data_IF_900832825256
#
_entry.id   IF_900832825256
#
_cell.length_a   1.000
_cell.length_b   1.000
_cell.length_c   1.000
_cell.angle_alpha   90.00
_cell.angle_beta   90.00
_cell.angle_gamma   90.00
#
_symmetry.space_group_name_H-M   'P 1'
#
loop_
_entity.id
_entity.type
_entity.pdbx_description
1 polymer ?
#
# COMPACT_ATOMS: atom_id res chain seq x y z
N UNK A 1 -2.20 -35.06 9.62
CA UNK A 1 -2.23 -33.78 9.84
C UNK A 1 -1.09 -33.00 9.93
N UNK A 2 -0.72 -32.49 9.56
CA UNK A 2 0.58 -31.62 9.78
C UNK A 2 0.31 -30.23 10.77
N UNK A 3 1.13 -30.21 11.71
CA UNK A 3 1.30 -29.55 12.87
C UNK A 3 0.68 -27.92 12.13
N UNK A 4 1.02 -27.50 11.09
CA UNK A 4 0.79 -26.48 10.59
C UNK A 4 -0.76 -26.03 10.41
N UNK A 5 -1.93 -27.60 10.43
CA UNK A 5 -3.14 -27.02 10.47
C UNK A 5 -3.57 -26.68 11.93
N UNK A 6 -2.93 -27.80 12.86
CA UNK A 6 -3.10 -27.41 13.62
C UNK A 6 -2.73 -25.19 14.08
N UNK A 7 -1.88 -24.80 14.06
CA UNK A 7 -1.69 -23.85 14.20
C UNK A 7 -2.77 -23.16 13.52
N UNK A 8 -3.13 -22.93 12.17
CA UNK A 8 -4.55 -22.30 11.73
C UNK A 8 -5.51 -22.33 11.97
N UNK A 9 -6.06 -23.38 12.68
CA UNK A 9 -7.35 -23.83 13.47
C UNK A 9 -7.25 -23.07 14.77
N UNK A 10 -5.98 -23.34 15.72
CA UNK A 10 -6.32 -22.30 16.84
C UNK A 10 -5.91 -20.78 16.74
N UNK A 11 -5.33 -20.48 16.08
CA UNK A 11 -5.76 -19.12 15.33
C UNK A 11 -7.12 -18.46 15.27
N UNK A 12 -8.39 -19.10 14.18
CA UNK A 12 -9.37 -19.14 13.99
C UNK A 12 -10.61 -19.50 15.26
N UNK A 13 -10.28 -19.70 16.22
CA UNK A 13 -10.96 -20.28 17.31
C UNK A 13 -10.79 -19.07 18.59
N UNK A 14 -10.27 -18.00 18.91
CA UNK A 14 -9.55 -16.88 19.65
C UNK A 14 -10.87 -15.83 19.36
N UNK A 15 -12.34 -15.66 19.19
CA UNK A 15 -13.26 -15.02 18.90
C UNK A 15 -13.31 -14.43 20.79
N UNK A 16 -12.34 -13.46 20.77
CA UNK A 16 -12.44 -13.01 22.33
C UNK A 16 -13.12 -11.85 21.47
N UNK A 17 -14.51 -10.91 22.35
CA UNK A 17 -15.12 -10.16 21.99
C UNK A 17 -14.67 -8.66 22.04
N UNK A 18 -13.42 -8.52 21.45
CA UNK A 18 -12.75 -7.12 21.10
C UNK A 18 -12.84 -6.92 19.79
N UNK A 19 -13.20 -5.39 19.42
CA UNK A 19 -13.71 -5.06 18.25
C UNK A 19 -12.42 -5.18 17.77
N UNK A 20 -13.10 -4.98 16.34
CA UNK A 20 -11.56 -5.20 14.61
C UNK A 20 -10.84 -3.71 15.49
N UNK A 21 -9.58 -3.84 14.64
CA UNK A 21 -8.73 -2.50 14.50
C UNK A 21 -9.81 -1.76 13.44
N UNK A 22 -10.25 -2.08 12.82
CA UNK A 22 -10.93 -1.31 12.03
C UNK A 22 -12.00 -0.26 12.90
N UNK A 23 -13.02 -1.13 13.95
CA UNK A 23 -14.08 -0.52 14.97
C UNK A 23 -13.43 0.70 16.04
N UNK A 24 -11.71 0.14 16.12
CA UNK A 24 -11.12 1.57 16.99
C UNK A 24 -10.59 2.43 16.40
N UNK A 25 -10.25 2.55 15.04
CA UNK A 25 -9.80 3.38 14.44
C UNK A 25 -10.48 4.52 13.96
N UNK A 26 -10.31 5.91 14.37
CA UNK A 26 -11.46 7.13 14.05
C UNK A 26 -10.14 7.93 13.18
N UNK A 27 -11.23 8.72 12.64
CA UNK A 27 -10.42 9.79 12.20
C UNK A 27 -10.95 11.27 12.20
N UNK A 28 -10.28 12.44 12.69
CA UNK A 28 -11.06 13.63 13.18
C UNK A 28 -10.50 14.28 12.53
N UNK A 29 -11.29 15.40 11.60
CA UNK A 29 -11.36 16.32 10.94
C UNK A 29 -11.30 17.42 11.68
N UNK A 30 -10.49 18.62 12.14
CA UNK A 30 -10.70 19.62 12.63
C UNK A 30 -10.91 21.06 11.90
N UNK A 31 -12.30 21.61 11.84
CA UNK A 31 -12.35 22.80 11.54
C UNK A 31 -12.41 22.78 9.60
N UNK A 32 -12.43 21.20 8.97
CA UNK A 32 -12.67 21.51 7.65
C UNK A 32 -13.52 22.51 7.07
N UNK A 33 -13.37 23.17 6.54
CA UNK A 33 -13.69 23.95 5.57
C UNK A 33 -14.01 24.11 4.08
N UNK A 34 -13.56 23.15 3.37
CA UNK A 34 -14.14 22.49 2.23
C UNK A 34 -14.91 20.72 2.27
N UNK A 35 -16.21 21.13 1.63
CA UNK A 35 -16.63 20.21 1.65
C UNK A 35 -16.32 18.66 0.39
N UNK A 36 -15.71 19.25 -0.04
CA UNK A 36 -15.02 18.21 -1.29
C UNK A 36 -13.78 17.44 -0.60
N UNK A 37 -13.10 17.97 0.18
CA UNK A 37 -12.17 17.22 1.33
C UNK A 37 -12.78 16.16 2.28
N UNK A 38 -13.88 16.99 2.35
CA UNK A 38 -14.81 15.95 3.52
C UNK A 38 -14.96 14.08 3.15
N UNK A 39 -15.63 14.58 2.13
CA UNK A 39 -16.10 13.69 0.55
C UNK A 39 -14.68 12.69 0.30
N UNK A 40 -13.95 12.72 -0.11
CA UNK A 40 -12.99 12.67 -0.27
C UNK A 40 -11.82 12.19 0.74
N UNK A 41 -11.83 12.42 1.93
CA UNK A 41 -11.56 11.99 3.40
C UNK A 41 -12.58 10.74 3.17
N UNK A 42 -13.74 10.40 3.44
CA UNK A 42 -14.55 9.55 3.85
C UNK A 42 -13.96 8.30 2.65
N UNK A 43 -14.05 8.68 1.52
CA UNK A 43 -13.72 7.61 0.68
C UNK A 43 -12.04 7.28 0.87
N UNK A 44 -11.08 8.29 1.00
CA UNK A 44 -9.80 7.38 1.42
C UNK A 44 -9.85 6.80 2.84
N UNK A 45 -10.57 6.83 3.46
CA UNK A 45 -10.71 5.93 4.78
C UNK A 45 -11.61 4.68 4.50
N UNK A 46 -12.18 4.42 3.62
CA UNK A 46 -13.30 3.24 3.42
C UNK A 46 -12.27 2.36 2.46
N UNK A 47 -11.61 3.09 1.62
CA UNK A 47 -10.40 2.02 0.86
C UNK A 47 -9.58 1.76 1.46
N UNK A 48 -9.19 1.89 2.64
CA UNK A 48 -8.53 1.33 3.91
C UNK A 48 -8.75 0.45 4.99
N UNK A 49 -10.90 0.43 4.74
CA UNK A 49 -11.31 -0.73 5.57
C UNK A 49 -11.60 0.15 6.72
N UNK A 50 -11.59 1.42 7.00
CA UNK A 50 -11.87 2.66 7.62
C UNK A 50 -13.57 3.17 7.65
N UNK A 51 -14.32 3.44 8.71
CA UNK A 51 -15.46 3.75 9.13
C UNK A 51 -16.01 5.01 9.97
N UNK A 52 -15.03 5.19 11.16
CA UNK A 52 -15.19 6.05 12.07
C UNK A 52 -14.75 7.16 11.55
N UNK A 53 -15.85 8.48 11.26
CA UNK A 53 -15.12 9.92 10.86
C UNK A 53 -16.22 10.90 11.76
N UNK A 54 -15.48 11.64 12.50
CA UNK A 54 -15.97 12.79 13.36
C UNK A 54 -15.17 13.97 12.50
N UNK A 55 -16.03 15.01 12.44
CA UNK A 55 -16.01 16.05 12.30
C UNK A 55 -15.92 17.28 13.38
N UNK A 56 -15.09 17.91 13.41
CA UNK A 56 -15.21 18.92 14.68
C UNK A 56 -15.39 20.51 14.34
N UNK A 57 -16.31 20.85 14.61
CA UNK A 57 -16.77 22.33 14.12
C UNK A 57 -16.40 22.60 13.06
N UNK A 58 -16.97 22.28 12.12
CA UNK A 58 -17.18 22.39 10.54
C UNK A 58 -17.10 23.31 10.18
N UNK A 59 -16.98 24.47 9.28
CA UNK A 59 -16.77 25.61 8.49
C UNK A 59 -18.79 25.71 8.28
N UNK A 60 -18.99 24.37 7.79
CA UNK A 60 -20.52 24.12 7.54
C UNK A 60 -21.04 22.77 8.05
N UNK A 61 -21.67 23.23 8.82
CA UNK A 61 -22.40 22.22 9.58
C UNK A 61 -23.26 21.39 9.00
N UNK A 62 -23.69 21.51 7.71
CA UNK A 62 -24.50 20.80 6.85
C UNK A 62 -23.36 20.04 6.09
N UNK A 63 -22.31 20.10 6.23
CA UNK A 63 -21.11 19.39 4.99
C UNK A 63 -21.07 17.98 4.98
N UNK A 64 -21.55 17.29 5.76
CA UNK A 64 -22.00 15.69 5.55
C UNK A 64 -23.27 15.43 4.50
N UNK A 65 -23.94 16.21 4.22
CA UNK A 65 -24.79 16.49 2.85
C UNK A 65 -24.67 17.37 1.74
N UNK A 66 -23.56 18.00 1.60
CA UNK A 66 -23.30 19.36 0.65
C UNK A 66 -23.15 18.35 -0.74
N UNK A 67 -23.80 18.44 -1.88
CA UNK A 67 -23.17 17.87 -3.01
C UNK A 67 -22.22 17.54 -3.25
N UNK A 68 -21.33 18.73 -2.83
CA UNK A 68 -19.94 18.47 -3.63
C UNK A 68 -19.43 17.21 -2.43
N UNK A 69 -19.46 17.41 -0.92
CA UNK A 69 -18.86 15.74 -0.27
C UNK A 69 -19.36 14.58 -0.68
N UNK A 70 -20.76 14.79 -1.29
CA UNK A 70 -21.65 13.44 -1.72
C UNK A 70 -20.53 12.84 -3.01
N UNK A 71 -20.73 14.02 -3.82
CA UNK A 71 -19.77 13.52 -5.50
C UNK A 71 -18.20 13.48 -5.29
N UNK A 72 -17.70 14.11 -3.89
CA UNK A 72 -15.97 13.34 -3.64
C UNK A 72 -16.26 11.93 -3.06
N UNK A 73 -16.75 11.56 -2.01
CA UNK A 73 -17.00 10.20 -1.64
C UNK A 73 -17.11 9.22 -2.61
N UNK A 74 -17.78 9.37 -3.72
CA UNK A 74 -18.10 8.50 -4.82
C UNK A 74 -17.98 7.20 -4.24
N UNK A 75 -18.98 6.85 -3.52
CA UNK A 75 -19.30 4.91 -2.96
C UNK A 75 -19.18 5.15 -1.68
N UNK A 76 -18.66 6.00 -1.05
CA UNK A 76 -18.24 6.09 0.48
C UNK A 76 -19.48 6.92 1.14
N UNK A 77 -20.79 6.62 0.59
CA UNK A 77 -21.79 7.34 1.37
C UNK A 77 -22.06 7.00 2.87
N UNK A 78 -22.05 5.47 3.15
CA UNK A 78 -22.34 5.24 4.17
C UNK A 78 -21.03 5.69 5.82
N UNK A 79 -19.65 5.95 4.57
CA UNK A 79 -19.02 6.56 5.65
C UNK A 79 -19.60 7.91 6.08
N UNK A 80 -20.33 8.99 5.32
CA UNK A 80 -20.63 9.82 5.39
C UNK A 80 -21.90 10.29 6.80
N UNK A 81 -22.49 8.75 5.80
CA UNK A 81 -23.93 8.65 6.56
C UNK A 81 -23.91 8.68 8.18
N UNK A 82 -22.70 7.55 8.37
CA UNK A 82 -22.05 7.02 10.11
C UNK A 82 -21.29 8.57 10.37
N UNK A 83 -20.85 9.83 9.71
CA UNK A 83 -19.75 9.92 10.36
C UNK A 83 -20.42 11.18 11.22
N UNK A 84 -20.25 11.76 12.40
CA UNK A 84 -20.86 12.95 13.42
C UNK A 84 -19.97 14.37 13.25
N UNK A 85 -20.76 14.95 13.44
CA UNK A 85 -20.37 16.41 13.51
C UNK A 85 -20.43 17.01 15.19
N UNK A 86 -19.66 17.40 15.79
CA UNK A 86 -19.71 17.81 17.03
C UNK A 86 -18.74 19.21 16.94
N UNK A 87 -19.39 19.86 18.17
CA UNK A 87 -19.02 21.35 18.92
C UNK A 87 -17.11 21.22 18.85
N UNK A 88 -17.19 20.15 19.58
CA UNK A 88 -15.97 20.17 20.33
C UNK A 88 -15.04 19.10 20.35
N UNK A 89 -13.50 19.17 20.02
CA UNK A 89 -12.40 18.68 20.30
C UNK A 89 -12.95 17.19 21.55
N UNK A 90 -13.26 17.73 22.39
CA UNK A 90 -13.31 16.54 23.94
C UNK A 90 -14.48 15.57 23.03
N UNK A 91 -15.48 15.84 22.62
CA UNK A 91 -16.69 14.96 21.96
C UNK A 91 -16.18 14.16 21.15
N UNK A 92 -15.14 14.75 20.51
CA UNK A 92 -14.48 13.88 19.08
C UNK A 92 -13.63 12.57 20.30
N UNK A 93 -13.14 12.94 21.18
CA UNK A 93 -12.60 11.90 21.42
C UNK A 93 -13.23 10.75 22.41
N UNK A 94 -14.11 10.95 22.97
CA UNK A 94 -14.77 9.87 23.75
C UNK A 94 -14.77 8.33 23.07
N UNK A 95 -14.11 7.55 23.98
CA UNK A 95 -13.67 6.36 23.82
C UNK A 95 -12.46 6.15 23.03
N UNK A 96 -11.58 6.86 22.74
CA UNK A 96 -9.98 7.26 22.52
C UNK A 96 -9.12 6.81 23.67
N UNK A 97 -8.10 6.26 23.59
CA UNK A 97 -6.86 5.66 24.24
C UNK A 97 -6.34 6.34 23.80
N UNK A 98 -5.79 6.39 22.58
CA UNK A 98 -4.58 7.06 21.94
C UNK A 98 -4.75 8.06 20.83
N UNK A 99 -4.07 9.37 21.19
CA UNK A 99 -4.57 10.29 20.13
C UNK A 99 -2.89 10.86 19.27
N UNK A 100 -3.10 10.22 17.77
CA UNK A 100 -2.10 11.10 16.93
C UNK A 100 -2.91 12.48 16.29
N UNK A 101 -2.06 13.98 16.57
CA UNK A 101 -2.54 15.00 15.87
C UNK A 101 -1.45 14.29 14.30
N UNK A 102 -1.76 15.25 13.49
CA UNK A 102 -0.40 15.58 12.20
C UNK A 102 -0.47 16.47 12.19
N UNK A 103 0.64 17.35 11.58
CA UNK A 103 1.49 18.73 11.52
C UNK A 103 2.58 18.35 10.66
N UNK A 104 2.90 19.16 10.02
CA UNK A 104 4.42 19.45 9.43
C UNK A 104 5.26 19.63 10.25
N UNK A 105 5.13 20.74 11.30
CA UNK A 105 6.34 21.39 12.52
C UNK A 105 5.91 20.83 13.23
N UNK A 106 6.90 20.35 14.32
CA UNK A 106 7.09 20.26 15.72
C UNK A 106 6.65 21.08 16.10
N UNK A 107 6.09 21.27 17.55
CA UNK A 107 5.64 22.43 18.17
C UNK A 107 6.51 21.95 19.52
N UNK A 108 6.75 23.62 20.08
CA UNK A 108 7.62 23.26 21.33
C UNK A 108 6.31 23.16 22.40
N UNK A 109 7.05 22.73 23.21
CA UNK A 109 5.85 21.58 24.07
C UNK A 109 5.30 20.93 23.76
N UNK A 110 4.99 20.30 22.81
CA UNK A 110 4.58 19.18 21.93
C UNK A 110 4.55 18.00 22.12
N UNK A 111 3.20 17.50 21.94
CA UNK A 111 4.01 15.85 21.82
C UNK A 111 4.80 15.19 20.70
N UNK A 112 5.59 13.95 21.42
CA UNK A 112 7.09 13.68 20.40
C UNK A 112 6.84 13.64 19.16
N UNK A 113 7.21 13.71 17.80
CA UNK A 113 6.66 13.74 16.55
C UNK A 113 7.57 12.77 15.79
N UNK A 114 6.65 12.09 15.32
CA UNK A 114 7.39 10.73 14.44
C UNK A 114 6.96 10.83 13.03
N UNK A 115 7.51 10.35 12.40
CA UNK A 115 7.18 9.64 10.70
C UNK A 115 5.89 8.57 11.19
N UNK A 116 4.96 8.33 10.14
CA UNK A 116 4.33 7.17 10.41
C UNK A 116 4.77 5.77 10.96
N UNK A 117 5.56 5.61 9.87
CA UNK A 117 6.39 4.34 9.83
C UNK A 117 6.65 3.77 10.65
N UNK A 118 7.84 5.20 11.41
CA UNK A 118 8.83 4.98 12.71
C UNK A 118 8.01 4.87 13.85
N UNK A 119 6.14 5.01 14.14
CA UNK A 119 5.39 4.96 15.63
C UNK A 119 3.94 4.08 15.62
N UNK A 120 3.73 3.81 14.33
CA UNK A 120 2.18 2.85 13.95
C UNK A 120 2.47 1.51 14.19
N UNK A 121 3.56 0.74 13.85
CA UNK A 121 4.19 -0.21 14.36
C UNK A 121 3.78 -0.78 15.95
N UNK A 122 4.50 0.00 16.55
CA UNK A 122 4.48 0.37 18.19
C UNK A 122 2.74 0.26 18.55
N UNK A 123 2.52 1.32 18.39
CA UNK A 123 1.19 1.56 18.26
C UNK A 123 0.04 0.50 18.29
N UNK A 124 0.13 -0.35 17.15
CA UNK A 124 -0.56 -1.38 16.55
C UNK A 124 -0.60 -2.05 17.78
N UNK A 125 0.31 -2.85 18.24
CA UNK A 125 0.84 -4.05 19.06
C UNK A 125 0.54 -3.54 20.19
N UNK A 126 -0.16 -2.04 20.55
CA UNK A 126 -0.49 -1.89 22.08
C UNK A 126 -2.05 -2.19 21.99
N UNK A 127 -2.82 -2.55 21.13
CA UNK A 127 -4.38 -2.63 21.13
C UNK A 127 -5.44 -1.65 21.29
N UNK A 128 -4.85 -0.55 21.22
CA UNK A 128 -5.95 0.79 21.41
C UNK A 128 -6.80 1.43 20.74
N UNK A 129 -7.81 1.83 21.42
CA UNK A 129 -8.26 2.30 20.64
C UNK A 129 -7.56 4.07 19.83
N UNK A 130 -7.60 4.08 18.73
CA UNK A 130 -6.97 5.33 18.11
C UNK A 130 -7.74 6.64 17.04
N UNK A 131 -7.24 7.56 17.35
CA UNK A 131 -7.85 8.82 17.02
C UNK A 131 -6.77 9.37 16.29
N UNK A 132 -6.53 9.64 14.85
CA UNK A 132 -5.84 9.85 13.86
C UNK A 132 -6.39 11.99 13.67
N UNK A 133 -5.47 12.91 14.01
CA UNK A 133 -6.49 14.38 13.54
C UNK A 133 -5.63 14.72 12.90
N UNK A 134 -6.37 15.78 12.20
CA UNK A 134 -6.22 16.69 11.34
C UNK A 134 -6.69 18.15 10.79
N UNK A 135 -5.60 18.84 10.83
CA UNK A 135 -6.29 20.19 11.17
C UNK A 135 -6.89 20.50 9.91
N UNK A 136 -7.38 21.90 10.41
CA UNK A 136 -8.29 22.27 8.86
C UNK A 136 -7.30 22.91 7.86
N UNK A 137 -7.84 23.26 6.87
CA UNK A 137 -6.96 23.43 5.56
C UNK A 137 -5.96 24.68 5.69
N UNK A 138 -6.72 25.69 5.88
CA UNK A 138 -5.98 27.47 6.08
C UNK A 138 -5.03 27.18 7.40
N UNK A 139 -4.95 26.85 8.55
CA UNK A 139 -4.38 27.24 9.71
C UNK A 139 -3.58 25.79 10.14
N UNK A 140 -3.87 24.43 10.31
CA UNK A 140 -3.84 23.40 10.96
C UNK A 140 -4.66 23.57 11.75
N UNK A 141 -3.78 22.72 12.73
CA UNK A 141 -4.20 22.77 14.15
C UNK A 141 -3.84 23.80 15.16
N UNK A 142 -4.97 23.68 16.15
CA UNK A 142 -4.16 24.90 16.93
C UNK A 142 -3.37 23.97 18.42
N UNK A 143 -2.34 25.04 18.82
CA UNK A 143 -1.21 24.52 19.35
C UNK A 143 -1.97 23.74 20.66
N UNK A 144 -3.20 24.26 21.35
CA UNK A 144 -4.01 24.02 22.30
C UNK A 144 -4.73 22.26 22.28
N UNK A 145 -4.63 22.18 21.19
CA UNK A 145 -5.20 21.01 20.82
C UNK A 145 -4.17 19.69 20.51
N UNK A 146 -3.35 20.58 19.78
CA UNK A 146 -1.77 19.33 19.78
C UNK A 146 -1.39 19.03 20.71
N UNK A 147 -1.79 19.74 21.80
CA UNK A 147 -0.84 19.48 23.15
C UNK A 147 -1.57 18.14 24.15
N UNK A 148 -3.00 18.44 23.54
CA UNK A 148 -3.92 17.45 24.13
C UNK A 148 -3.31 15.58 23.50
N UNK A 149 -2.73 16.09 22.42
CA UNK A 149 -2.46 14.53 21.63
C UNK A 149 -1.07 13.99 22.47
N UNK A 150 -1.33 12.69 22.06
CA UNK A 150 -0.46 11.89 23.00
C UNK A 150 1.12 11.37 21.78
N UNK A 151 1.07 11.67 20.53
CA UNK A 151 1.83 11.69 19.26
C UNK A 151 1.51 13.00 18.56
N UNK A 152 2.40 13.48 17.65
CA UNK A 152 2.58 14.10 16.39
C UNK A 152 2.71 12.95 15.43
N UNK A 153 1.99 12.77 14.00
CA UNK A 153 2.41 12.35 13.08
C UNK A 153 3.11 13.30 11.97
N UNK A 154 3.88 13.46 11.51
CA UNK A 154 4.52 14.05 10.83
C UNK A 154 5.31 13.38 9.61
N UNK A 155 4.47 13.68 8.15
CA UNK A 155 4.30 12.84 6.62
C UNK A 155 5.68 13.37 6.39
N UNK A 156 6.69 12.41 5.84
CA UNK A 156 7.91 12.85 5.27
C UNK A 156 7.00 13.25 4.29
N UNK A 157 7.85 14.67 3.76
CA UNK A 157 7.25 15.40 2.65
C UNK A 157 8.70 16.09 1.76
N UNK A 158 8.59 16.83 1.03
CA UNK A 158 9.76 17.60 -0.12
C UNK A 158 10.60 18.61 1.08
N UNK A 159 11.61 19.45 1.33
CA UNK A 159 12.25 20.30 2.11
C UNK A 159 11.58 21.48 1.60
N UNK A 160 11.24 21.38 -0.09
CA UNK A 160 10.78 22.77 -0.07
C UNK A 160 9.40 23.36 -0.45
N UNK A 161 8.33 21.91 -0.05
CA UNK A 161 7.20 22.32 -0.03
C UNK A 161 6.43 21.29 0.67
N UNK A 162 5.60 20.87 1.78
CA UNK A 162 5.25 19.95 3.03
C UNK A 162 3.99 20.10 2.90
N UNK A 163 3.51 20.82 2.04
CA UNK A 163 1.96 20.96 2.08
C UNK A 163 0.72 20.26 1.55
N UNK A 164 0.12 19.22 2.31
CA UNK A 164 -0.60 18.13 1.74
C UNK A 164 -1.95 19.01 1.33
N UNK A 165 -2.83 18.43 1.02
CA UNK A 165 -4.22 18.66 1.00
C UNK A 165 -4.78 17.70 2.29
N UNK A 166 -5.78 18.24 2.36
CA UNK A 166 -6.15 16.98 4.04
C UNK A 166 -6.75 16.09 3.72
N UNK A 167 -7.35 15.50 2.45
CA UNK A 167 -7.72 14.60 1.84
C UNK A 167 -6.69 13.46 1.58
N UNK A 168 -5.74 14.01 1.23
CA UNK A 168 -4.36 13.33 1.00
C UNK A 168 -3.53 12.74 2.19
N UNK A 169 -3.53 14.01 3.31
CA UNK A 169 -2.82 13.57 4.32
C UNK A 169 -3.69 12.28 4.94
N UNK A 170 -4.78 12.63 5.20
CA UNK A 170 -5.60 11.12 5.58
C UNK A 170 -5.03 10.13 4.74
N UNK A 171 -5.49 10.11 3.30
CA UNK A 171 -5.20 8.56 2.70
C UNK A 171 -4.04 8.59 2.91
N UNK A 172 -2.57 9.06 3.25
CA UNK A 172 -1.43 8.76 3.45
C UNK A 172 -1.44 8.12 5.02
N UNK A 173 -1.65 8.39 6.20
CA UNK A 173 -2.31 8.27 7.18
C UNK A 173 -3.06 6.85 7.56
N UNK A 174 -4.06 6.77 6.90
CA UNK A 174 -4.64 5.40 6.64
C UNK A 174 -4.44 4.37 6.42
N UNK A 175 -3.54 4.95 4.40
CA UNK A 175 -2.90 3.73 4.15
C UNK A 175 -1.78 3.29 4.90
N UNK A 176 -0.60 4.00 5.68
CA UNK A 176 0.19 3.18 6.37
C UNK A 176 -0.25 2.65 7.78
N UNK A 177 -1.47 3.41 8.47
CA UNK A 177 -2.26 2.57 9.50
C UNK A 177 -2.46 0.98 8.92
N UNK A 178 -3.29 1.13 7.42
CA UNK A 178 -3.75 -0.44 7.16
C UNK A 178 -2.68 -1.06 6.72
N UNK A 179 -1.43 -0.60 6.51
CA UNK A 179 -0.39 -1.37 6.01
C UNK A 179 0.52 -1.98 7.34
N UNK A 180 0.27 -1.37 8.49
CA UNK A 180 1.12 -2.02 9.64
C UNK A 180 0.03 -2.91 10.33
N UNK A 181 -1.29 -2.92 10.08
CA UNK A 181 -2.57 -3.86 10.84
C UNK A 181 -2.62 -5.54 9.89
N UNK A 182 -1.30 -5.18 8.80
CA UNK A 182 -1.67 -6.46 7.75
C UNK A 182 -1.78 -5.94 6.47
N UNK A 183 -2.27 -4.80 6.02
CA UNK A 183 -2.69 -4.73 4.63
C UNK A 183 -3.89 -5.69 4.01
N UNK A 184 -4.14 -5.50 2.80
CA UNK A 184 -4.98 -5.91 2.22
C UNK A 184 -4.07 -6.58 1.35
N UNK A 185 -4.58 -8.34 0.87
CA UNK A 185 -4.06 -9.54 -0.34
C UNK A 185 -4.42 -8.83 -1.69
N UNK A 186 -2.90 -8.15 -2.35
CA UNK A 186 -3.36 -8.00 -3.82
C UNK A 186 -3.36 -9.58 -4.42
N UNK A 187 -4.26 -9.44 -5.19
CA UNK A 187 -4.57 -10.77 -6.10
C UNK A 187 -3.51 -10.69 -7.06
N UNK A 188 -1.84 -11.42 -7.26
CA UNK A 188 -1.58 -11.30 -8.30
C UNK A 188 -2.94 -11.85 -9.70
N UNK A 189 -2.73 -11.10 -10.65
CA UNK A 189 -3.56 -11.30 -11.97
C UNK A 189 -2.71 -12.58 -13.27
N UNK A 190 -1.65 -11.46 -13.21
CA UNK A 190 -0.34 -12.64 -14.25
C UNK A 190 -0.14 -13.83 -13.67
N UNK A 191 -0.50 -14.38 -14.50
CA UNK A 191 0.19 -15.77 -14.27
C UNK A 191 1.87 -15.71 -14.07
N UNK A 192 2.10 -16.87 -13.06
CA UNK A 192 3.30 -16.80 -12.77
C UNK A 192 3.93 -17.32 -14.07
N UNK A 193 5.47 -16.84 -14.50
CA UNK A 193 6.11 -17.33 -15.53
C UNK A 193 6.35 -19.05 -15.93
N UNK A 194 5.97 -19.93 -16.56
CA UNK A 194 6.13 -21.22 -16.56
C UNK A 194 7.79 -20.94 -16.99
N UNK A 195 8.73 -21.27 -16.15
CA UNK A 195 10.26 -21.02 -16.53
C UNK A 195 10.68 -22.06 -16.95
N UNK A 196 11.52 -22.42 -17.81
CA UNK A 196 12.53 -23.44 -18.68
C UNK A 196 13.85 -23.90 -17.12
N UNK A 197 13.20 -25.11 -17.02
CA UNK A 197 14.96 -25.46 -16.55
C UNK A 197 15.85 -25.75 -17.04
N UNK A 198 17.07 -25.82 -16.09
CA UNK A 198 18.50 -25.83 -16.80
C UNK A 198 18.64 -26.78 -17.57
N UNK A 199 17.94 -27.69 -17.40
CA UNK A 199 18.21 -29.13 -18.37
C UNK A 199 17.40 -29.02 -19.83
N UNK A 200 16.08 -27.95 -19.75
CA UNK A 200 15.77 -27.79 -20.91
C UNK A 200 16.71 -26.74 -21.93
N UNK A 201 17.05 -25.54 -20.99
CA UNK A 201 17.73 -24.43 -21.42
C UNK A 201 19.17 -25.09 -22.28
N UNK A 202 20.57 -25.78 -21.29
CA UNK A 202 21.27 -26.53 -22.12
C UNK A 202 20.66 -27.48 -22.71
N UNK A 203 19.69 -28.16 -23.27
CA UNK A 203 19.71 -29.04 -24.32
C UNK A 203 18.76 -28.65 -25.58
N UNK A 204 18.45 -27.12 -25.24
CA UNK A 204 18.37 -25.55 -26.49
C UNK A 204 19.57 -25.49 -27.01
N UNK A 205 20.84 -25.43 -25.82
CA UNK A 205 21.79 -24.70 -26.89
C UNK A 205 22.84 -25.73 -26.88
N UNK A 206 22.50 -26.94 -26.81
CA UNK A 206 23.47 -28.44 -27.38
C UNK A 206 22.72 -28.44 -28.82
N UNK A 207 21.39 -27.77 -29.49
CA UNK A 207 20.59 -28.14 -30.72
C UNK A 207 21.04 -27.21 -31.41
N UNK A 208 21.61 -25.66 -30.87
CA UNK A 208 22.00 -24.47 -31.51
C UNK A 208 22.96 -24.69 -31.54
N UNK A 209 23.83 -25.68 -30.99
CA UNK A 209 25.46 -25.54 -31.48
C UNK A 209 25.37 -26.58 -32.55
N UNK A 210 24.80 -27.85 -32.93
CA UNK A 210 24.68 -28.45 -34.07
C UNK A 210 24.11 -27.81 -35.26
N UNK A 211 23.22 -27.21 -34.87
CA UNK A 211 22.26 -26.46 -36.25
C UNK A 211 23.75 -25.13 -36.68
N UNK A 212 24.33 -24.33 -35.95
CA UNK A 212 25.15 -23.69 -36.27
C UNK A 212 26.38 -23.90 -36.74
N UNK A 213 27.12 -24.90 -36.53
CA UNK A 213 27.68 -26.14 -37.11
C UNK A 213 27.40 -25.84 -38.51
N UNK A 214 25.87 -26.85 -38.70
CA UNK A 214 25.79 -27.30 -40.06
C UNK A 214 25.35 -25.73 -40.95
N UNK A 215 25.24 -25.35 -40.20
CA UNK A 215 25.06 -23.97 -41.39
C UNK A 215 26.41 -23.47 -41.20
N UNK A 216 27.73 -23.83 -40.66
CA UNK A 216 28.72 -22.97 -41.01
C UNK A 216 29.27 -21.76 -40.16
N UNK A 217 28.10 -21.54 -39.40
CA UNK A 217 28.26 -20.15 -38.48
C UNK A 217 29.23 -20.04 -37.06
N UNK A 218 29.43 -21.37 -36.82
CA UNK A 218 30.09 -22.16 -35.91
C UNK A 218 31.07 -22.82 -36.44
N UNK A 219 32.70 -22.40 -36.58
CA UNK A 219 34.11 -23.14 -36.40
C UNK A 219 33.99 -24.32 -35.49
N UNK A 220 33.89 -25.67 -36.36
CA UNK A 220 34.38 -26.57 -34.83
C UNK A 220 36.07 -25.65 -34.56
N UNK A 221 36.84 -25.98 -35.67
CA UNK A 221 38.59 -25.78 -35.51
C UNK A 221 38.66 -24.51 -34.50
N UNK A 222 38.10 -23.31 -34.80
CA UNK A 222 37.97 -22.02 -34.49
C UNK A 222 36.91 -21.38 -33.64
N UNK A 223 36.39 -21.92 -32.67
CA UNK A 223 34.91 -21.80 -32.08
C UNK A 223 34.90 -20.42 -31.33
N UNK A 224 35.73 -19.57 -31.46
CA UNK A 224 36.11 -18.73 -29.96
C UNK A 224 35.09 -18.46 -28.65
N UNK A 225 34.32 -17.63 -28.62
CA UNK A 225 33.71 -17.42 -27.22
C UNK A 225 31.82 -17.59 -27.69
N UNK A 226 31.18 -18.30 -28.46
CA UNK A 226 29.81 -18.17 -29.27
C UNK A 226 29.51 -18.36 -27.88
N UNK A 227 29.75 -20.36 -28.01
CA UNK A 227 28.51 -21.20 -26.90
C UNK A 227 29.14 -20.66 -25.79
N UNK A 228 29.83 -20.08 -24.67
CA UNK A 228 29.76 -19.91 -23.79
C UNK A 228 28.94 -18.64 -23.56
N UNK A 229 29.07 -17.22 -24.47
CA UNK A 229 28.16 -16.51 -24.31
C UNK A 229 26.66 -16.56 -24.86
N UNK A 230 25.97 -17.34 -25.51
CA UNK A 230 24.84 -17.95 -25.69
C UNK A 230 24.26 -18.70 -24.65
N UNK A 231 25.46 -19.66 -23.75
CA UNK A 231 25.17 -20.08 -22.55
C UNK A 231 25.10 -18.52 -21.21
N UNK A 232 25.49 -17.84 -21.29
CA UNK A 232 25.65 -16.83 -20.33
C UNK A 232 24.40 -15.93 -20.73
N UNK A 233 23.76 -15.54 -22.39
CA UNK A 233 22.78 -14.76 -22.24
C UNK A 233 21.07 -15.70 -22.39
N UNK A 234 21.33 -16.93 -22.30
CA UNK A 234 20.16 -17.64 -22.14
C UNK A 234 19.58 -17.67 -20.54
N UNK A 235 20.87 -17.87 -19.93
CA UNK A 235 20.69 -17.83 -18.63
C UNK A 235 20.37 -16.84 -17.48
N UNK A 236 20.76 -15.75 -18.25
CA UNK A 236 20.33 -14.09 -17.75
C UNK A 236 19.24 -14.18 -18.00
N UNK A 237 18.79 -14.49 -19.11
CA UNK A 237 17.10 -14.19 -19.70
C UNK A 237 16.22 -14.70 -18.84
N UNK A 238 16.55 -16.17 -18.08
CA UNK A 238 15.72 -16.55 -17.16
C UNK A 238 14.19 -17.00 -18.18
N UNK A 239 14.58 -17.75 -19.15
CA UNK A 239 13.43 -17.47 -20.68
C UNK A 239 12.21 -18.75 -19.73
N UNK A 240 10.80 -18.17 -20.54
CA UNK A 240 10.18 -19.15 -20.46
C UNK A 240 10.29 -20.26 -21.22
N UNK A 241 9.39 -21.62 -20.73
CA UNK A 241 9.68 -22.62 -21.73
C UNK A 241 8.91 -22.09 -23.19
N UNK A 242 8.05 -21.41 -22.94
CA UNK A 242 7.35 -21.03 -24.87
C UNK A 242 8.63 -20.35 -25.63
N UNK A 243 9.09 -19.37 -25.02
CA UNK A 243 10.98 -18.74 -25.46
C UNK A 243 11.45 -19.51 -26.15
N UNK A 244 11.90 -20.53 -25.24
CA UNK A 244 12.50 -21.54 -25.34
C UNK A 244 12.30 -22.38 -26.76
N UNK A 245 10.85 -22.89 -26.94
CA UNK A 245 10.15 -23.40 -27.82
C UNK A 245 10.67 -23.08 -28.92
N UNK A 246 10.07 -21.34 -28.67
CA UNK A 246 10.52 -20.36 -30.31
C UNK A 246 11.40 -20.25 -30.75
N UNK A 247 12.75 -20.57 -29.75
CA UNK A 247 14.04 -20.23 -30.48
C UNK A 247 15.06 -22.06 -30.88
N UNK A 248 13.92 -23.02 -30.08
CA UNK A 248 13.91 -24.20 -30.77
C UNK A 248 13.69 -24.52 -32.36
N UNK A 249 12.62 -23.47 -32.48
CA UNK A 249 11.89 -23.15 -33.54
C UNK A 249 12.52 -22.46 -34.58
N UNK A 250 12.97 -21.61 -34.21
CA UNK A 250 14.11 -20.55 -35.36
C UNK A 250 15.29 -21.55 -35.50
N UNK A 251 15.93 -21.99 -34.52
CA UNK A 251 17.49 -23.44 -34.91
C UNK A 251 17.06 -23.81 -36.11
N UNK A 252 15.97 -24.74 -35.61
CA UNK A 252 15.16 -25.80 -36.58
C UNK A 252 14.92 -25.11 -38.30
N UNK A 253 14.19 -24.30 -38.43
CA UNK A 253 13.83 -23.52 -39.53
C UNK A 253 15.65 -23.03 -40.22
N UNK A 254 16.36 -22.95 -39.37
CA UNK A 254 17.33 -22.24 -39.86
C UNK A 254 18.37 -23.16 -40.39
N UNK A 255 18.90 -24.32 -40.27
CA UNK A 255 18.89 -26.07 -40.30
C UNK A 255 18.61 -26.71 -41.89
N UNK A 256 17.28 -25.90 -41.62
CA UNK A 256 16.30 -26.68 -43.29
C UNK A 256 16.67 -25.96 -44.60
N UNK A 257 17.02 -24.36 -44.12
CA UNK A 257 17.11 -23.42 -45.50
C UNK A 257 18.26 -23.71 -46.38
N UNK A 258 18.88 -24.77 -45.82
CA UNK A 258 20.88 -25.39 -46.82
C UNK A 258 20.46 -26.05 -47.00
N UNK A 259 19.38 -27.54 -46.90
CA UNK A 259 18.86 -28.58 -47.83
C UNK A 259 18.40 -28.69 -48.90
#
# INVERSE_FOLDING_TARGET
MTTWQQFYLRSAMASTDFPSHDERTRFVLMHASHAGNVGAAARAIKVMGFHDLVLVAPRDPAVLQHPQSLAMASGADDVLARARVVGRFDEALEGVQFVCATAMTPRDFGPPAFAPRARLPALAGEGLAVAFVFGGERFGMANDDVYRCHACLSIPTSPGYGSLNLAQAVQVVAYEWRQTLGGFDVRERTPQPDLADAAEVQAALAHWEEVLREIGFLDPEVPKRLMPRLNQLLNRAQLRREELHILRGIARAAGRSRG
#
